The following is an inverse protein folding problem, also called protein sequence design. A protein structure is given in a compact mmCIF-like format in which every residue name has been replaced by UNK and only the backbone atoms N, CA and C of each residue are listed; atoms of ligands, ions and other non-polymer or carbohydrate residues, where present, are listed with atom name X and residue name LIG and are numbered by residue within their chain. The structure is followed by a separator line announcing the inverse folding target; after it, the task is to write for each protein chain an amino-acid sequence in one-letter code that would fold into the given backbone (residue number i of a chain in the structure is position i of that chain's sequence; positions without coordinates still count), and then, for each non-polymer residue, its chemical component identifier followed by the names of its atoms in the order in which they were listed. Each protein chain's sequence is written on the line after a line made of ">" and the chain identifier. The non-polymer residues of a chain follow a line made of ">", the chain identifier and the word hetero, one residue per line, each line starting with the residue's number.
data_IF_382147937746
#
_entry.id   IF_382147937746
#
_cell.length_a   1.000
_cell.length_b   1.000
_cell.length_c   1.000
_cell.angle_alpha   90.00
_cell.angle_beta   90.00
_cell.angle_gamma   90.00
#
_symmetry.space_group_name_H-M   'P 1'
#
loop_
_entity.id
_entity.type
_entity.pdbx_description
1 polymer ?
#
# COMPACT_ATOMS: atom_id res chain seq x y z
N UNK A 1 -6.23 -18.94 29.70
CA UNK A 1 -6.26 -17.90 28.18
C UNK A 1 -7.03 -16.54 28.73
N UNK A 2 -6.68 -15.38 28.44
CA UNK A 2 -7.35 -14.26 29.32
C UNK A 2 -8.37 -14.41 27.63
N UNK A 3 -10.07 -13.75 28.31
CA UNK A 3 -10.80 -13.53 27.61
C UNK A 3 -10.50 -12.77 25.73
N UNK A 4 -9.55 -11.59 26.47
CA UNK A 4 -9.13 -10.98 25.58
C UNK A 4 -7.90 -11.90 24.60
N UNK A 5 -7.27 -12.38 25.09
CA UNK A 5 -6.19 -13.23 24.21
C UNK A 5 -6.47 -14.06 23.28
N UNK A 6 -8.65 -14.76 23.04
CA UNK A 6 -8.96 -15.48 22.65
C UNK A 6 -9.78 -14.80 21.34
N UNK A 7 -10.23 -13.63 21.82
CA UNK A 7 -10.65 -12.61 20.56
C UNK A 7 -10.00 -12.29 19.61
N UNK A 8 -8.04 -11.94 20.23
CA UNK A 8 -7.83 -11.32 19.30
C UNK A 8 -6.75 -12.51 18.15
N UNK A 9 -6.75 -13.90 18.81
CA UNK A 9 -6.26 -15.09 17.93
C UNK A 9 -7.56 -15.37 16.65
N UNK A 10 -8.63 -15.25 17.52
CA UNK A 10 -9.69 -15.33 16.68
C UNK A 10 -9.89 -14.63 15.57
N UNK A 11 -9.85 -13.01 15.77
CA UNK A 11 -9.62 -12.21 14.84
C UNK A 11 -8.20 -12.51 13.72
N UNK A 12 -7.34 -12.35 14.10
CA UNK A 12 -6.01 -13.10 13.24
C UNK A 12 -6.61 -14.04 12.53
N UNK A 13 -7.36 -15.27 12.72
CA UNK A 13 -7.63 -16.33 12.02
C UNK A 13 -8.69 -16.01 10.75
N UNK A 14 -9.94 -15.08 11.76
CA UNK A 14 -10.37 -14.49 10.37
C UNK A 14 -10.12 -13.53 9.62
N UNK A 15 -9.25 -12.93 9.75
CA UNK A 15 -8.45 -12.20 8.93
C UNK A 15 -7.62 -12.72 7.88
N UNK A 16 -6.97 -14.00 8.13
CA UNK A 16 -6.57 -14.96 7.13
C UNK A 16 -7.28 -15.66 6.49
N UNK A 17 -8.53 -16.11 6.59
CA UNK A 17 -9.75 -16.21 5.92
C UNK A 17 -10.05 -15.50 5.18
N UNK A 18 -10.10 -14.16 5.13
CA UNK A 18 -10.55 -13.19 4.17
C UNK A 18 -9.30 -13.49 3.27
N UNK A 19 -8.32 -13.42 3.49
CA UNK A 19 -7.18 -13.71 2.24
C UNK A 19 -6.96 -14.34 1.69
N UNK A 20 -6.70 -15.69 2.35
CA UNK A 20 -7.36 -16.93 1.37
C UNK A 20 -8.63 -16.68 0.47
N UNK A 21 -9.47 -16.51 1.14
CA UNK A 21 -10.68 -16.32 0.36
C UNK A 21 -10.35 -14.88 -1.16
N UNK A 22 -9.83 -13.80 -0.72
CA UNK A 22 -9.43 -13.18 -1.71
C UNK A 22 -8.28 -13.62 -2.75
N UNK A 23 -7.36 -14.01 -2.50
CA UNK A 23 -6.24 -15.06 -3.22
C UNK A 23 -6.78 -15.76 -3.81
N UNK A 24 -7.90 -16.62 -3.48
CA UNK A 24 -8.94 -17.83 -4.58
C UNK A 24 -9.23 -16.83 -5.51
N UNK A 25 -9.45 -15.87 -5.36
CA UNK A 25 -10.66 -15.25 -6.13
C UNK A 25 -9.53 -14.27 -7.27
N UNK A 26 -8.41 -14.43 -6.90
CA UNK A 26 -7.38 -13.83 -7.88
C UNK A 26 -7.05 -12.13 -7.37
N UNK A 27 -7.75 -11.78 -6.39
CA UNK A 27 -7.49 -10.37 -5.91
C UNK A 27 -6.24 -9.82 -4.76
N UNK A 28 -4.89 -10.66 -5.86
CA UNK A 28 -3.57 -10.67 -5.24
C UNK A 28 -3.21 -9.00 -4.50
N UNK A 29 -3.44 -7.71 -5.01
CA UNK A 29 -3.15 -6.82 -4.33
C UNK A 29 -4.15 -6.38 -2.97
N UNK A 30 -5.03 -7.34 -2.59
CA UNK A 30 -5.99 -6.91 -1.66
C UNK A 30 -5.49 -8.19 -0.66
N UNK A 31 -5.71 -9.25 -1.33
CA UNK A 31 -4.78 -10.49 -0.31
C UNK A 31 -3.49 -10.20 0.37
N UNK A 32 -2.73 -9.40 -0.27
CA UNK A 32 -1.18 -9.61 0.10
C UNK A 32 -1.33 -8.28 1.12
N UNK A 33 -2.17 -7.30 1.26
CA UNK A 33 -2.56 -6.46 2.41
C UNK A 33 -3.31 -7.03 3.86
N UNK A 34 -4.03 -8.18 3.56
CA UNK A 34 -4.72 -8.87 4.41
C UNK A 34 -3.93 -10.27 5.37
N UNK A 35 -3.02 -10.46 4.25
CA UNK A 35 -1.78 -11.71 4.93
C UNK A 35 -0.85 -10.85 5.62
N UNK A 36 -0.42 -9.50 5.32
CA UNK A 36 0.27 -8.95 6.32
C UNK A 36 -0.34 -8.63 7.26
N UNK A 37 -1.64 -8.11 7.57
CA UNK A 37 -2.35 -7.83 8.75
C UNK A 37 -2.35 -9.12 9.40
N UNK A 38 -3.01 -10.47 8.84
CA UNK A 38 -3.00 -11.64 9.46
C UNK A 38 -2.19 -11.70 10.69
N UNK A 39 -0.80 -11.64 9.98
CA UNK A 39 0.53 -11.75 10.46
C UNK A 39 0.98 -11.08 11.58
N UNK A 40 0.26 -9.77 11.51
CA UNK A 40 0.94 -8.64 12.97
C UNK A 40 0.00 -8.97 13.66
N UNK A 41 -1.41 -9.33 13.58
CA UNK A 41 -2.32 -9.76 14.62
C UNK A 41 -1.74 -11.03 15.23
N UNK A 42 -1.53 -11.96 14.89
CA UNK A 42 -0.95 -12.89 14.77
C UNK A 42 0.56 -12.92 16.09
N UNK A 43 1.15 -12.24 15.73
CA UNK A 43 2.61 -11.71 16.35
C UNK A 43 2.55 -10.72 17.25
N UNK A 44 1.38 -10.26 17.22
CA UNK A 44 1.06 -9.25 18.79
C UNK A 44 0.18 -10.57 19.77
N UNK A 45 -0.65 -11.11 19.35
CA UNK A 45 -0.79 -12.45 19.76
C UNK A 45 0.03 -13.06 20.99
N UNK A 46 1.56 -13.56 19.85
CA UNK A 46 2.38 -14.58 20.56
C UNK A 46 3.22 -13.34 21.54
N UNK A 47 3.27 -12.42 21.42
CA UNK A 47 3.98 -11.14 22.30
C UNK A 47 3.37 -11.37 24.06
N UNK A 48 2.13 -11.82 23.84
CA UNK A 48 1.24 -11.77 25.64
C UNK A 48 1.27 -13.30 25.32
N UNK A 49 0.73 -14.16 24.50
CA UNK A 49 0.82 -15.77 24.84
C UNK A 49 1.93 -16.60 25.04
N UNK A 50 1.89 -16.74 26.77
CA UNK A 50 2.85 -17.77 27.55
C UNK A 50 2.90 -19.21 26.89
N UNK A 51 1.59 -19.72 25.88
CA UNK A 51 1.58 -21.36 25.76
C UNK A 51 2.21 -21.79 24.96
N UNK A 52 3.29 -22.27 25.37
CA UNK A 52 4.15 -22.91 24.10
C UNK A 52 3.52 -23.15 22.57
N UNK A 53 2.73 -24.15 22.86
CA UNK A 53 2.26 -24.82 21.70
C UNK A 53 1.33 -23.99 21.28
N UNK A 54 0.53 -22.82 21.41
CA UNK A 54 0.00 -22.44 20.82
C UNK A 54 0.86 -21.15 20.15
N UNK A 55 2.57 -21.03 20.96
CA UNK A 55 3.13 -20.24 20.12
C UNK A 55 3.47 -20.62 18.27
N UNK A 56 4.18 -22.51 18.71
CA UNK A 56 4.18 -22.76 17.73
C UNK A 56 3.45 -22.73 16.46
N UNK A 57 2.12 -23.03 16.75
CA UNK A 57 1.31 -23.02 16.15
C UNK A 57 1.36 -21.49 15.49
N UNK A 58 1.14 -20.48 15.97
CA UNK A 58 0.93 -19.10 15.51
C UNK A 58 2.19 -18.98 14.65
N UNK A 59 3.32 -19.45 15.22
CA UNK A 59 4.72 -18.87 14.43
C UNK A 59 4.33 -19.56 13.40
N UNK A 60 4.29 -20.97 12.68
CA UNK A 60 3.98 -21.95 11.70
C UNK A 60 3.31 -20.75 10.88
N UNK A 61 2.03 -20.53 11.38
CA UNK A 61 1.57 -19.56 10.35
C UNK A 61 1.39 -18.24 9.95
N UNK A 62 2.37 -17.56 10.54
CA UNK A 62 2.88 -16.35 9.91
C UNK A 62 3.60 -16.64 9.15
N UNK A 63 4.74 -17.64 9.36
CA UNK A 63 5.98 -18.18 8.39
C UNK A 63 5.02 -18.22 6.90
N UNK A 64 3.67 -18.92 6.91
CA UNK A 64 2.88 -19.39 5.96
C UNK A 64 2.36 -18.44 4.97
N UNK A 65 2.03 -17.20 6.01
CA UNK A 65 1.27 -15.77 5.49
C UNK A 65 2.09 -14.71 4.95
N UNK A 66 3.16 -14.98 5.69
CA UNK A 66 4.37 -13.87 5.12
C UNK A 66 4.92 -14.57 3.48
N UNK A 67 5.05 -15.95 3.63
CA UNK A 67 5.83 -16.55 2.04
C UNK A 67 4.51 -16.52 1.15
N UNK A 68 3.42 -16.54 1.58
CA UNK A 68 2.42 -16.22 0.28
C UNK A 68 2.59 -15.08 -0.13
N UNK A 69 2.55 -13.65 0.79
CA UNK A 69 2.41 -12.66 0.36
C UNK A 69 3.85 -12.21 -0.33
N UNK A 70 4.47 -12.92 -0.06
CA UNK A 70 5.95 -12.59 -1.00
C UNK A 70 5.59 -13.69 -2.18
N UNK A 71 5.34 -14.24 -2.75
CA UNK A 71 4.89 -15.18 -3.75
C UNK A 71 3.73 -14.26 -4.70
N UNK A 72 2.84 -13.90 -3.73
CA UNK A 72 1.79 -12.72 -4.75
C UNK A 72 2.33 -11.42 -5.20
N UNK A 73 3.72 -10.61 -4.46
CA UNK A 73 4.41 -9.82 -4.72
C UNK A 73 4.94 -9.81 -5.73
N UNK A 74 5.73 -10.85 -6.36
CA UNK A 74 6.76 -11.59 -6.84
C UNK A 74 5.66 -11.43 -8.42
N UNK A 75 4.77 -12.22 -8.16
CA UNK A 75 3.68 -12.44 -9.33
C UNK A 75 3.35 -11.14 -10.04
N UNK A 76 2.87 -10.38 -8.64
CA UNK A 76 2.15 -8.85 -8.77
C UNK A 76 3.43 -8.17 -9.64
N UNK A 77 4.49 -8.24 -9.03
CA UNK A 77 5.74 -7.16 -9.71
C UNK A 77 6.72 -7.67 -11.52
N UNK A 78 6.19 -8.38 -12.22
CA UNK A 78 6.24 -8.92 -13.01
C UNK A 78 7.52 -9.76 -13.70
N UNK A 79 8.52 -10.24 -13.07
CA UNK A 79 9.78 -10.91 -13.48
C UNK A 79 9.45 -12.56 -13.47
N UNK A 80 8.28 -12.62 -14.87
CA UNK A 80 8.29 -13.67 -15.60
C UNK A 80 9.50 -14.27 -15.28
N UNK A 81 10.41 -15.45 -15.22
CA UNK A 81 11.45 -15.98 -15.92
C UNK A 81 10.71 -16.76 -16.95
N UNK A 82 11.75 -15.75 -18.29
CA UNK A 82 11.74 -16.37 -19.92
C UNK A 82 12.06 -17.62 -19.97
N UNK A 83 11.18 -18.45 -19.26
CA UNK A 83 11.15 -19.50 -19.89
C UNK A 83 12.06 -20.31 -21.73
N UNK A 84 12.75 -19.95 -21.42
CA UNK A 84 13.57 -19.87 -23.10
C UNK A 84 12.74 -21.19 -23.85
N UNK A 85 12.21 -20.84 -25.18
CA UNK A 85 11.61 -21.70 -26.54
C UNK A 85 12.70 -21.62 -27.11
N UNK A 86 13.40 -22.48 -28.00
CA UNK A 86 13.85 -22.28 -28.76
C UNK A 86 13.60 -22.09 -30.21
N UNK A 87 14.00 -20.80 -30.93
CA UNK A 87 15.14 -20.77 -32.26
C UNK A 87 13.66 -21.53 -33.14
N UNK A 88 12.99 -20.33 -33.66
CA UNK A 88 13.07 -20.61 -35.72
C UNK A 88 12.88 -19.21 -35.89
N UNK A 89 13.85 -18.73 -37.07
CA UNK A 89 14.33 -18.07 -37.85
C UNK A 89 12.82 -17.28 -38.59
N UNK A 90 12.65 -16.07 -38.76
CA UNK A 90 12.46 -14.66 -39.83
C UNK A 90 12.55 -13.60 -39.41
N UNK A 91 13.62 -12.77 -39.69
CA UNK A 91 13.63 -11.44 -40.31
C UNK A 91 12.64 -10.57 -40.24
N UNK A 92 13.86 -9.00 -40.16
CA UNK A 92 13.22 -8.31 -40.59
C UNK A 92 12.12 -7.27 -40.63
N UNK A 93 11.59 -6.14 -40.71
CA UNK A 93 12.38 -4.95 -40.35
C UNK A 93 11.52 -3.87 -39.31
N UNK A 94 12.23 -3.32 -38.04
CA UNK A 94 11.92 -1.65 -37.76
C UNK A 94 11.13 -0.96 -37.98
N UNK A 95 10.83 -0.61 -36.69
CA UNK A 95 9.85 0.84 -36.55
C UNK A 95 9.19 0.99 -34.94
N UNK A 96 9.56 1.47 -34.10
CA UNK A 96 9.26 2.06 -33.04
C UNK A 96 9.80 1.71 -31.98
N UNK A 97 10.97 2.81 -31.37
CA UNK A 97 11.02 2.81 -29.85
C UNK A 97 9.89 3.22 -28.93
N UNK A 98 10.09 1.84 -27.85
CA UNK A 98 9.71 2.47 -26.67
C UNK A 98 10.32 2.47 -26.13
N UNK A 99 10.86 3.15 -24.83
CA UNK A 99 11.66 4.13 -24.00
C UNK A 99 11.34 3.16 -22.94
N UNK A 100 12.55 1.68 -22.87
CA UNK A 100 13.28 0.78 -21.75
C UNK A 100 13.65 1.75 -20.99
N UNK A 101 12.87 2.31 -20.15
CA UNK A 101 13.14 2.88 -18.41
C UNK A 101 14.11 1.54 -17.54
N UNK A 102 15.20 1.46 -18.34
CA UNK A 102 16.28 0.88 -17.25
C UNK A 102 16.09 0.89 -15.71
N UNK A 103 15.69 -0.32 -15.48
CA UNK A 103 14.85 -0.43 -14.00
C UNK A 103 16.84 -1.24 -13.61
N UNK A 104 17.79 -0.01 -12.65
CA UNK A 104 18.69 -0.15 -12.24
C UNK A 104 18.29 -1.13 -11.36
N UNK A 105 19.33 -1.77 -11.04
CA UNK A 105 19.34 -3.05 -10.00
C UNK A 105 19.37 -2.19 -8.18
N UNK A 106 18.64 -1.54 -7.89
CA UNK A 106 18.28 -0.73 -6.66
C UNK A 106 19.13 -1.34 -5.78
N UNK A 107 20.22 -0.79 -5.57
CA UNK A 107 20.96 -1.47 -4.33
C UNK A 107 20.81 -1.81 -2.87
N UNK A 108 21.12 -2.91 -1.99
CA UNK A 108 20.48 -3.08 -1.13
C UNK A 108 20.76 -2.09 0.23
N UNK A 109 20.92 -0.95 -0.25
CA UNK A 109 20.99 -0.07 0.53
C UNK A 109 19.46 0.98 0.03
N UNK A 110 19.63 1.44 -0.83
CA UNK A 110 18.29 1.83 -1.28
C UNK A 110 17.37 1.14 -1.26
N UNK A 111 16.95 -0.49 -1.40
CA UNK A 111 16.14 -1.32 -1.17
C UNK A 111 15.23 -1.27 1.01
N UNK A 112 16.80 -0.88 1.45
CA UNK A 112 16.33 -0.63 2.90
C UNK A 112 15.44 0.43 3.14
N UNK A 113 15.84 1.97 2.37
CA UNK A 113 15.55 2.96 2.39
C UNK A 113 13.97 2.60 1.93
N UNK A 114 13.86 2.37 0.64
CA UNK A 114 12.49 1.79 0.20
C UNK A 114 11.27 0.99 1.35
N UNK A 115 12.19 0.69 1.95
CA UNK A 115 11.39 -0.69 3.18
C UNK A 115 11.00 0.36 4.15
N UNK A 116 12.32 1.41 4.32
CA UNK A 116 12.01 2.01 5.60
C UNK A 116 10.58 3.46 5.83
N UNK A 117 10.94 3.98 4.34
CA UNK A 117 9.93 4.48 3.67
C UNK A 117 8.10 3.70 3.54
N UNK A 118 8.47 3.36 3.01
CA UNK A 118 7.04 2.32 2.91
C UNK A 118 6.68 1.69 4.28
N UNK A 119 7.73 1.42 5.06
CA UNK A 119 6.44 1.43 6.96
C UNK A 119 6.13 2.83 7.42
N UNK A 120 6.59 3.76 7.00
CA UNK A 120 6.16 5.10 7.09
C UNK A 120 4.88 5.54 6.62
N UNK A 121 4.90 5.52 5.46
CA UNK A 121 3.54 5.39 4.85
C UNK A 121 2.07 5.03 5.61
N UNK A 122 1.11 6.07 5.63
CA UNK A 122 0.10 5.47 6.21
C UNK A 122 -0.67 4.83 4.60
N UNK A 123 -0.78 3.54 4.95
CA UNK A 123 -1.79 3.00 4.24
C UNK A 123 -3.58 3.08 3.97
N UNK A 124 -3.67 3.15 5.08
CA UNK A 124 -4.89 3.23 5.53
C UNK A 124 -5.66 4.88 5.39
N UNK A 125 -6.25 5.10 4.55
CA UNK A 125 -6.70 6.51 4.34
C UNK A 125 -7.72 6.66 5.80
N UNK A 126 -7.77 7.61 5.70
CA UNK A 126 -8.14 8.28 7.15
C UNK A 126 -9.78 8.30 7.14
N UNK A 127 -10.31 8.38 7.90
CA UNK A 127 -11.98 8.28 7.81
C UNK A 127 -12.40 9.73 8.05
N UNK A 128 -11.74 10.69 7.58
CA UNK A 128 -12.12 11.99 7.82
C UNK A 128 -12.61 12.97 6.06
N UNK A 129 -13.03 13.48 6.22
CA UNK A 129 -13.81 13.93 4.59
C UNK A 129 -13.99 15.52 4.96
N UNK A 130 -14.17 15.73 3.84
CA UNK A 130 -13.84 17.58 4.28
C UNK A 130 -15.46 18.38 4.41
N UNK A 131 -16.31 17.56 4.87
CA UNK A 131 -17.66 18.38 5.55
C UNK A 131 -17.31 17.54 6.91
N UNK A 132 -16.57 17.25 7.37
CA UNK A 132 -16.29 17.35 8.06
C UNK A 132 -15.74 18.14 9.64
N UNK A 133 -14.77 19.21 8.41
CA UNK A 133 -14.02 20.48 9.04
C UNK A 133 -15.04 21.74 8.78
N UNK A 134 -15.47 22.55 9.84
CA UNK A 134 -16.12 23.55 9.60
C UNK A 134 -15.28 25.04 8.90
N UNK A 135 -15.94 25.52 8.58
CA UNK A 135 -15.29 26.49 7.59
C UNK A 135 -14.33 26.68 6.14
N UNK A 136 -13.28 27.61 6.69
CA UNK A 136 -12.42 27.43 5.76
C UNK A 136 -12.47 27.23 4.39
N UNK A 137 -13.95 27.31 3.72
CA UNK A 137 -14.17 27.09 2.09
C UNK A 137 -13.30 27.71 1.16
N UNK A 138 -12.87 28.80 0.95
CA UNK A 138 -11.55 29.43 0.23
C UNK A 138 -10.64 28.35 0.08
N UNK A 139 -9.74 27.69 1.60
CA UNK A 139 -9.13 26.91 1.93
C UNK A 139 -9.22 25.93 0.91
N UNK A 140 -10.14 25.47 1.58
CA UNK A 140 -10.75 24.16 1.28
C UNK A 140 -11.11 24.03 -0.47
N UNK A 141 -11.67 24.71 -1.24
CA UNK A 141 -11.14 25.15 -2.78
C UNK A 141 -10.11 24.84 -3.40
N UNK A 142 -8.80 25.91 -2.55
CA UNK A 142 -7.71 26.25 -3.24
C UNK A 142 -6.85 24.71 -3.01
N UNK A 143 -7.43 23.93 -1.98
CA UNK A 143 -6.65 22.32 -2.23
C UNK A 143 -7.24 21.99 -2.78
N UNK A 144 -8.86 21.58 -3.48
CA UNK A 144 -9.27 21.01 -4.06
C UNK A 144 -8.86 21.30 -5.59
N UNK A 145 -8.37 22.14 -6.00
CA UNK A 145 -7.52 22.72 -7.43
C UNK A 145 -6.21 22.38 -7.35
N UNK A 146 -5.56 22.44 -6.22
CA UNK A 146 -3.99 22.21 -5.91
C UNK A 146 -4.34 20.55 -6.23
N UNK A 147 -4.87 19.97 -5.75
CA UNK A 147 -4.69 18.47 -5.81
C UNK A 147 -5.52 17.76 -6.55
N UNK A 148 -6.92 17.94 -6.31
CA UNK A 148 -8.06 17.03 -6.81
C UNK A 148 -7.76 17.41 -8.47
N UNK A 149 -7.85 18.33 -9.05
CA UNK A 149 -8.02 18.80 -10.14
C UNK A 149 -7.09 18.86 -11.35
N UNK A 150 -5.79 18.33 -10.79
CA UNK A 150 -4.46 17.68 -11.86
C UNK A 150 -5.00 16.14 -11.88
N UNK A 151 -5.08 15.79 -11.04
CA UNK A 151 -5.59 14.41 -10.88
C UNK A 151 -6.54 14.32 -12.05
N UNK A 152 -7.54 14.53 -12.01
CA UNK A 152 -8.73 14.63 -12.42
C UNK A 152 -8.89 15.12 -13.99
N UNK A 153 -8.01 15.99 -14.83
CA UNK A 153 -7.80 16.50 -15.87
C UNK A 153 -6.26 16.66 -15.96
N UNK A 154 -5.61 15.95 -16.35
CA UNK A 154 -4.40 16.34 -16.26
C UNK A 154 -4.18 17.20 -17.14
N UNK A 155 -5.11 17.25 -18.30
CA UNK A 155 -4.82 17.87 -19.78
C UNK A 155 -5.28 19.78 -19.71
N UNK A 156 -5.54 19.78 -18.66
CA UNK A 156 -6.08 21.26 -18.16
C UNK A 156 -4.15 22.11 -17.57
N UNK A 157 -3.47 21.03 -16.87
CA UNK A 157 -2.27 21.18 -16.31
C UNK A 157 -0.85 20.96 -17.11
N UNK A 158 -0.75 21.51 -18.33
CA UNK A 158 -0.18 21.51 -19.05
C UNK A 158 0.70 22.73 -19.52
N UNK A 159 1.99 23.26 -19.39
CA UNK A 159 3.31 24.04 -19.71
C UNK A 159 3.09 24.90 -18.34
N UNK A 160 2.79 26.34 -18.65
CA UNK A 160 2.90 26.71 -17.29
C UNK A 160 1.90 26.20 -16.25
N UNK A 161 0.90 25.94 -16.32
CA UNK A 161 -0.44 25.48 -14.98
C UNK A 161 0.34 24.04 -14.69
N UNK A 162 1.59 24.09 -14.55
CA UNK A 162 1.78 22.69 -13.74
C UNK A 162 1.36 23.12 -12.31
N UNK A 163 0.87 21.29 -11.70
CA UNK A 163 0.48 21.36 -10.70
C UNK A 163 1.52 21.40 -9.54
N UNK A 164 0.79 21.83 -8.54
CA UNK A 164 1.56 22.51 -7.56
C UNK A 164 2.75 21.55 -6.67
N UNK A 165 3.60 21.70 -6.59
CA UNK A 165 5.07 20.55 -6.01
C UNK A 165 4.87 20.55 -4.24
N UNK A 166 4.43 21.57 -3.83
CA UNK A 166 4.21 22.01 -2.54
C UNK A 166 3.34 22.87 -1.66
N UNK A 167 2.82 22.61 -0.65
CA UNK A 167 1.51 23.50 -0.52
C UNK A 167 1.91 23.50 1.35
N UNK A 168 1.73 24.80 1.39
CA UNK A 168 2.58 24.99 3.17
C UNK A 168 1.03 25.79 4.08
N UNK A 169 0.38 25.22 4.87
CA UNK A 169 -0.79 25.57 5.74
C UNK A 169 -0.09 26.09 7.29
N UNK A 170 -0.24 27.24 7.16
CA UNK A 170 0.08 28.37 8.46
C UNK A 170 -1.12 28.74 8.89
N UNK A 171 -0.63 29.04 10.17
CA UNK A 171 -1.46 29.50 11.11
C UNK A 171 -1.82 29.40 12.78
N UNK A 172 -2.23 29.89 13.80
CA UNK A 172 -2.14 29.41 14.93
C UNK A 172 -2.55 27.69 15.36
N UNK A 173 -2.14 27.30 16.46
CA UNK A 173 -2.33 25.88 16.84
C UNK A 173 -3.55 25.87 17.12
N UNK A 174 -4.51 24.52 16.72
CA UNK A 174 -5.77 24.34 16.74
C UNK A 174 -6.34 24.57 15.56
N UNK A 175 -6.58 25.46 14.66
CA UNK A 175 -7.28 25.82 13.79
C UNK A 175 -7.40 24.45 12.34
N UNK A 176 -7.20 23.32 12.41
CA UNK A 176 -7.57 22.22 11.94
C UNK A 176 -6.33 22.08 10.68
N UNK A 177 -5.31 22.67 10.58
CA UNK A 177 -4.42 22.59 9.52
C UNK A 177 -3.97 20.60 9.31
N UNK A 178 -3.94 19.72 10.27
CA UNK A 178 -3.87 18.29 10.34
C UNK A 178 -4.60 17.91 10.01
N UNK A 179 -6.00 18.43 10.20
CA UNK A 179 -7.34 17.55 9.79
C UNK A 179 -7.49 17.98 8.66
N UNK A 180 -7.00 19.12 7.84
CA UNK A 180 -7.09 19.07 6.34
C UNK A 180 -6.41 18.23 5.38
N UNK A 181 -4.86 18.09 6.36
CA UNK A 181 -4.60 17.22 5.75
C UNK A 181 -4.97 15.88 5.37
N UNK A 182 -5.09 15.29 6.27
CA UNK A 182 -6.18 14.11 6.60
C UNK A 182 -7.42 14.40 6.01
N UNK A 183 -8.21 15.12 5.80
CA UNK A 183 -9.33 15.24 4.66
C UNK A 183 -9.03 14.71 2.72
N UNK A 184 -7.51 15.69 3.26
CA UNK A 184 -6.98 15.84 1.44
C UNK A 184 -6.64 14.03 1.18
N UNK A 185 -5.92 13.87 2.30
CA UNK A 185 -5.30 12.33 1.71
C UNK A 185 -5.93 11.48 1.58
N UNK A 186 -8.14 11.55 1.92
CA UNK A 186 -8.91 10.63 1.64
C UNK A 186 -9.58 11.13 0.44
N UNK A 187 -9.25 12.15 -0.19
CA UNK A 187 -10.35 12.28 -1.74
C UNK A 187 -9.31 12.39 -2.95
N UNK A 188 -8.13 12.12 -2.28
CA UNK A 188 -6.92 11.88 -3.45
C UNK A 188 -6.63 10.18 -3.99
#
# INVERSE_FOLDING_TARGET
>A
MSSVDSKLYQYGVKTAQEAVALDNQGKARQAINLYQRAAEILLQFLKYNKNPQMRMMCQRNVEEYVERAKVLKSHLSGTRPRRGRPSAKSQSAKGGGTAESDMEAVSSEEQELIDMISGTIVTESPNVKWDDIAGLQNVKQALREAIVLPIARPELFTGARRPWSGILLFGPPGCGKTLLARAAAKES
#
